data_IF_030828937340
#
_entry.id   IF_030828937340
#
_cell.length_a   1.000
_cell.length_b   1.000
_cell.length_c   1.000
_cell.angle_alpha   90.00
_cell.angle_beta   90.00
_cell.angle_gamma   90.00
#
_symmetry.space_group_name_H-M   'P 1'
#
loop_
_entity.id
_entity.type
_entity.pdbx_description
1 polymer ?
#
# COMPACT_ATOMS: atom_id res chain seq x y z
N UNK A 1 -20.80 26.96 14.80
CA UNK A 1 -19.28 26.22 15.16
C UNK A 1 -18.83 25.07 14.31
N UNK A 2 -17.62 25.57 13.76
CA UNK A 2 -17.60 25.26 12.26
C UNK A 2 -16.25 23.46 12.83
N UNK A 3 -16.85 22.01 12.77
CA UNK A 3 -16.43 21.01 13.42
C UNK A 3 -14.84 21.09 12.54
N UNK A 4 -13.45 21.07 12.98
CA UNK A 4 -12.25 20.32 12.50
C UNK A 4 -12.36 19.30 11.68
N UNK A 5 -12.69 19.16 10.47
CA UNK A 5 -12.54 18.03 9.56
C UNK A 5 -11.85 17.73 9.16
N UNK A 6 -11.17 16.34 9.80
CA UNK A 6 -10.05 15.98 8.69
C UNK A 6 -10.34 15.61 7.33
N UNK A 7 -9.82 15.83 6.45
CA UNK A 7 -9.65 15.03 5.21
C UNK A 7 -9.22 14.05 4.65
N UNK A 8 -9.42 13.43 4.87
CA UNK A 8 -9.00 11.84 4.20
C UNK A 8 -8.68 11.69 2.56
N UNK A 9 -8.06 10.95 2.23
CA UNK A 9 -8.37 11.09 0.71
C UNK A 9 -7.86 9.35 0.54
N UNK A 10 -8.24 8.80 -0.62
CA UNK A 10 -7.85 7.24 -0.34
C UNK A 10 -6.70 7.43 -1.48
N UNK A 11 -5.97 6.20 -1.03
CA UNK A 11 -4.98 6.24 -1.62
C UNK A 11 -4.51 4.20 -2.09
N UNK A 12 -3.82 4.12 -3.18
CA UNK A 12 -4.11 2.30 -3.50
C UNK A 12 -2.36 2.37 -3.82
N UNK A 13 -2.04 1.44 -2.75
CA UNK A 13 -0.62 0.91 -2.77
C UNK A 13 -0.02 -0.33 -3.61
N UNK A 14 0.20 -0.62 -4.23
CA UNK A 14 0.46 -1.91 -5.30
C UNK A 14 1.93 -2.07 -4.73
N UNK A 15 1.81 -3.31 -4.59
CA UNK A 15 3.41 -4.13 -4.29
C UNK A 15 3.21 -5.23 -5.03
N UNK A 16 4.54 -5.30 -4.98
CA UNK A 16 5.06 -7.04 -6.17
C UNK A 16 6.43 -7.18 -5.34
N UNK A 17 6.64 -8.81 -4.93
CA UNK A 17 8.13 -9.33 -4.97
C UNK A 17 8.26 -10.44 -5.36
N UNK A 18 9.50 -11.20 -5.87
CA UNK A 18 9.48 -11.90 -6.56
C UNK A 18 10.95 -12.44 -6.26
N UNK A 19 11.53 -12.27 -5.49
CA UNK A 19 12.83 -12.75 -4.57
C UNK A 19 12.77 -12.75 -3.55
N UNK A 20 13.38 -13.15 -2.57
CA UNK A 20 13.98 -13.38 -1.12
C UNK A 20 12.81 -13.17 -0.83
N UNK A 21 11.96 -14.81 -0.61
CA UNK A 21 10.83 -14.94 0.28
C UNK A 21 9.59 -13.72 -0.18
N UNK A 22 8.81 -13.56 -1.60
CA UNK A 22 8.21 -12.90 -1.53
C UNK A 22 6.98 -12.63 -0.87
N UNK A 23 6.34 -14.01 -0.07
CA UNK A 23 5.27 -13.32 0.37
C UNK A 23 5.61 -13.10 1.61
N UNK A 24 7.05 -12.85 2.28
CA UNK A 24 7.18 -12.13 3.97
C UNK A 24 7.32 -11.09 3.57
N UNK A 25 8.08 -10.69 2.39
CA UNK A 25 8.61 -9.71 2.05
C UNK A 25 7.23 -8.59 1.72
N UNK A 26 6.03 -9.30 1.17
CA UNK A 26 4.82 -8.25 0.87
C UNK A 26 4.16 -8.31 2.49
N UNK A 27 3.69 -8.85 2.60
CA UNK A 27 3.69 -8.79 4.90
C UNK A 27 4.59 -7.95 5.44
N UNK A 28 5.47 -7.81 4.88
CA UNK A 28 6.36 -6.74 5.62
C UNK A 28 6.33 -5.62 5.85
N UNK A 29 6.03 -5.41 4.28
CA UNK A 29 5.79 -4.34 3.77
C UNK A 29 4.57 -3.77 3.80
N UNK A 30 3.38 -4.42 3.96
CA UNK A 30 1.91 -3.96 4.43
C UNK A 30 2.28 -3.72 6.24
N UNK A 31 2.69 -4.41 6.74
CA UNK A 31 3.17 -3.69 7.98
C UNK A 31 3.56 -2.98 8.39
N UNK A 32 5.05 -2.18 7.37
CA UNK A 32 5.27 -1.22 7.85
C UNK A 32 4.01 0.29 7.24
N UNK A 33 3.33 -0.23 6.49
CA UNK A 33 2.27 0.90 5.70
C UNK A 33 1.44 1.10 6.87
N UNK A 34 1.39 0.19 7.67
CA UNK A 34 0.19 0.68 8.75
C UNK A 34 0.58 1.17 9.70
N UNK A 35 2.56 1.72 9.25
CA UNK A 35 3.03 2.63 10.67
C UNK A 35 3.14 4.10 9.66
N UNK A 36 2.71 4.32 8.55
CA UNK A 36 2.81 5.46 8.12
C UNK A 36 2.31 6.82 8.66
N UNK A 37 2.97 7.61 8.96
CA UNK A 37 2.44 8.74 10.04
C UNK A 37 1.22 9.36 8.89
N UNK A 38 0.31 9.84 9.83
CA UNK A 38 -0.72 10.80 9.22
C UNK A 38 -1.58 9.90 7.99
N UNK A 39 -1.63 8.73 8.18
CA UNK A 39 -2.54 7.73 6.74
C UNK A 39 -3.46 6.92 7.97
N UNK A 40 -4.19 6.32 7.80
CA UNK A 40 -4.71 4.94 8.05
C UNK A 40 -4.94 3.89 6.85
N UNK A 41 -5.05 2.78 7.45
CA UNK A 41 -4.63 1.67 6.90
C UNK A 41 -6.40 0.94 6.57
N UNK A 42 -6.76 1.19 5.56
CA UNK A 42 -8.04 0.23 5.41
C UNK A 42 -8.35 -1.04 4.87
N UNK A 43 -7.42 -1.42 3.94
CA UNK A 43 -8.07 -2.93 3.74
C UNK A 43 -6.86 -3.07 2.67
N UNK A 44 -6.45 -4.39 2.74
CA UNK A 44 -5.55 -5.13 1.64
C UNK A 44 -6.00 -6.07 0.99
N UNK A 45 -5.62 -6.22 -0.46
CA UNK A 45 -6.40 -7.27 -1.36
C UNK A 45 -5.45 -8.45 -0.65
N UNK A 46 -6.45 -9.20 -1.65
CA UNK A 46 -5.90 -10.99 -1.45
C UNK A 46 -4.40 -10.72 -2.11
N UNK A 47 -3.68 -11.81 -1.89
CA UNK A 47 -2.33 -12.16 -2.19
C UNK A 47 -2.69 -13.22 -3.93
N UNK A 48 -2.17 -12.65 -4.57
CA UNK A 48 -2.20 -13.37 -5.58
C UNK A 48 -0.80 -13.29 -6.69
N UNK A 49 -0.62 -14.20 -7.41
CA UNK A 49 0.62 -14.29 -8.34
C UNK A 49 0.11 -14.05 -9.74
N UNK A 50 1.78 -13.58 -10.00
CA UNK A 50 1.28 -12.75 -11.68
C UNK A 50 3.04 -13.08 -12.59
N UNK A 51 2.90 -13.68 -13.48
CA UNK A 51 3.76 -13.85 -13.98
C UNK A 51 4.87 -13.22 -14.62
N UNK A 52 6.03 -13.03 -14.35
CA UNK A 52 7.01 -11.90 -14.99
C UNK A 52 7.18 -11.72 -16.09
N UNK A 53 7.12 -10.69 -16.68
CA UNK A 53 7.50 -10.16 -18.20
C UNK A 53 8.71 -10.54 -18.08
N UNK A 54 9.09 -11.20 -19.16
CA UNK A 54 10.82 -11.26 -19.58
C UNK A 54 10.87 -12.50 -19.70
N UNK A 55 12.30 -13.09 -19.25
CA UNK A 55 12.76 -14.44 -19.05
C UNK A 55 12.00 -15.40 -18.72
N UNK A 56 11.71 -16.71 -19.02
CA UNK A 56 10.46 -17.16 -18.85
C UNK A 56 11.28 -18.09 -17.55
N UNK A 57 12.17 -17.92 -17.54
CA UNK A 57 12.98 -18.59 -15.87
C UNK A 57 12.52 -18.21 -14.48
N UNK A 58 12.15 -16.83 -14.49
CA UNK A 58 11.62 -16.02 -13.49
C UNK A 58 10.86 -16.22 -12.84
N UNK A 59 11.19 -16.32 -11.03
CA UNK A 59 9.62 -16.93 -10.48
C UNK A 59 8.68 -15.97 -10.63
N UNK A 60 7.43 -16.07 -10.35
CA UNK A 60 6.20 -15.52 -10.65
C UNK A 60 6.43 -14.34 -9.41
N UNK A 61 5.13 -13.14 -9.01
CA UNK A 61 5.26 -12.49 -8.62
C UNK A 61 4.19 -12.65 -7.50
N UNK A 62 4.75 -12.42 -6.50
CA UNK A 62 3.05 -11.95 -5.52
C UNK A 62 2.58 -10.78 -5.38
N UNK A 63 1.81 -10.48 -5.47
CA UNK A 63 1.32 -9.33 -5.70
C UNK A 63 0.11 -8.72 -4.60
N UNK A 64 -0.70 -7.29 -4.27
CA UNK A 64 -1.55 -7.29 -3.47
C UNK A 64 -1.42 -5.52 -3.75
N UNK A 65 -2.51 -5.32 -3.37
CA UNK A 65 -2.96 -3.72 -3.10
C UNK A 65 -3.18 -3.59 -1.56
N UNK A 66 -2.88 -2.52 -1.19
CA UNK A 66 -3.25 -1.97 -0.09
C UNK A 66 -4.25 -0.47 0.16
N UNK A 67 -5.10 -0.14 0.69
CA UNK A 67 -5.56 1.21 0.75
C UNK A 67 -5.76 1.42 1.82
N UNK A 68 -4.97 3.07 1.73
CA UNK A 68 -5.38 3.32 3.01
C UNK A 68 -5.63 5.04 2.95
N UNK A 69 -5.90 5.30 4.07
CA UNK A 69 -6.49 6.74 4.00
C UNK A 69 -5.42 7.78 4.28
N UNK A 70 -5.27 8.73 3.28
CA UNK A 70 -4.15 9.78 3.96
C UNK A 70 -4.70 10.70 4.33
N UNK A 71 -4.14 11.54 5.38
CA UNK A 71 -4.81 12.66 5.95
C UNK A 71 -4.24 13.72 5.41
N UNK A 72 -4.68 14.52 4.96
CA UNK A 72 -4.47 16.01 4.05
C UNK A 72 -4.66 17.21 5.83
N UNK A 73 -3.54 17.40 5.40
CA UNK A 73 -3.56 18.96 6.44
C UNK A 73 -4.03 19.89 5.28
N UNK A 74 -4.80 20.67 5.37
CA UNK A 74 -4.83 22.23 5.21
C UNK A 74 -3.91 22.74 5.19
N UNK A 75 -3.46 23.08 4.02
CA UNK A 75 -2.32 24.39 3.79
C UNK A 75 -2.69 25.31 3.83
N UNK A 76 -3.04 26.19 4.30
CA UNK A 76 -3.35 27.73 3.99
C UNK A 76 -2.08 28.49 3.95
N UNK A 77 -2.02 29.23 2.80
CA UNK A 77 -1.28 30.34 3.09
C UNK A 77 -2.13 31.17 2.34
N UNK A 78 -2.30 31.97 3.32
CA UNK A 78 -2.87 33.54 3.16
C UNK A 78 -1.77 34.12 3.29
#
# INVERSE_FOLDING_TARGET
MRSKRKIWKPAYIGLGSNLNEPLQQITMAIENIKKIPNSCYILSSKLYDSSPMGPPDQPNFINAVVAIGKKLSPKFKI
#
